data_IF_561217270569
#
_entry.id   IF_561217270569
#
_cell.length_a   1.000
_cell.length_b   1.000
_cell.length_c   1.000
_cell.angle_alpha   90.00
_cell.angle_beta   90.00
_cell.angle_gamma   90.00
#
_symmetry.space_group_name_H-M   'P 1'
#
loop_
_entity.id
_entity.type
_entity.pdbx_description
1 polymer ?
#
# COMPACT_ATOMS: atom_id res chain seq x y z
N UNK A 1 2.30 68.96 3.77
CA UNK A 1 1.31 68.67 4.88
C UNK A 1 1.42 66.98 4.90
N UNK A 2 2.04 66.43 6.10
CA UNK A 2 2.37 65.75 7.02
C UNK A 2 0.70 66.15 7.61
N UNK A 3 0.36 64.10 8.12
CA UNK A 3 0.23 64.32 9.81
C UNK A 3 0.15 62.66 9.52
N UNK A 4 1.05 61.87 9.97
CA UNK A 4 0.82 61.32 11.54
C UNK A 4 0.11 59.91 11.26
N UNK A 5 0.55 58.61 11.40
CA UNK A 5 1.06 58.21 12.84
C UNK A 5 -0.12 58.00 13.86
N UNK A 6 -0.26 56.64 13.76
CA UNK A 6 -1.30 56.22 15.57
C UNK A 6 -0.76 54.59 15.38
N UNK A 7 -0.20 54.23 16.64
CA UNK A 7 -0.01 53.07 17.10
C UNK A 7 -0.97 52.61 17.90
N UNK A 8 -1.38 51.48 17.43
CA UNK A 8 -2.66 50.96 18.24
C UNK A 8 -2.03 49.78 18.92
N UNK A 9 -0.94 49.62 19.86
CA UNK A 9 -0.58 48.34 21.05
C UNK A 9 -1.98 47.83 21.71
N UNK A 10 -2.57 46.88 21.86
CA UNK A 10 -3.07 46.44 23.32
C UNK A 10 -2.95 44.69 23.13
N UNK A 11 -1.62 44.26 24.24
CA UNK A 11 -1.66 43.98 24.71
C UNK A 11 -2.92 42.99 26.10
N UNK A 12 -3.02 42.15 26.05
CA UNK A 12 -4.31 41.13 26.82
C UNK A 12 -3.80 39.80 27.39
N UNK A 13 -2.49 39.58 28.05
CA UNK A 13 -2.21 38.53 28.83
C UNK A 13 -3.41 37.81 29.66
N UNK A 14 -3.59 36.39 29.81
CA UNK A 14 -4.30 36.00 30.61
C UNK A 14 -3.96 34.50 30.65
N UNK A 15 -4.26 33.21 31.28
CA UNK A 15 -3.41 33.26 32.25
C UNK A 15 -3.44 31.99 32.28
N UNK A 16 -2.13 31.08 33.00
CA UNK A 16 -1.89 29.42 32.61
C UNK A 16 -3.05 29.00 33.88
N UNK A 17 -3.56 27.48 33.16
CA UNK A 17 -3.91 26.49 34.16
C UNK A 17 -2.87 25.30 33.43
N UNK A 18 -1.81 25.14 34.75
CA UNK A 18 -0.98 23.51 35.08
C UNK A 18 -1.75 22.65 36.01
N UNK A 19 -2.08 21.61 35.35
CA UNK A 19 -1.75 20.17 36.57
C UNK A 19 -2.28 19.45 35.73
N UNK A 20 -1.05 18.55 35.77
CA UNK A 20 0.19 16.83 35.91
C UNK A 20 -0.50 16.48 37.77
N UNK A 21 -1.02 15.18 38.05
CA UNK A 21 -0.50 14.17 38.08
C UNK A 21 -1.03 12.86 38.04
N UNK A 22 -0.20 12.03 37.38
CA UNK A 22 -0.21 10.31 37.84
C UNK A 22 -1.10 9.28 37.78
N UNK A 23 -0.80 8.21 37.52
CA UNK A 23 -0.96 6.91 38.05
C UNK A 23 -1.18 5.71 37.13
N UNK A 24 -0.24 4.92 36.71
CA UNK A 24 -0.06 3.73 36.22
C UNK A 24 -0.20 2.29 37.87
N UNK A 25 0.05 1.23 37.75
CA UNK A 25 0.07 0.51 36.69
C UNK A 25 -0.74 -0.76 37.93
N UNK A 26 -1.65 -1.44 37.20
CA UNK A 26 -1.86 -3.22 37.45
C UNK A 26 -1.62 -4.30 36.60
N UNK A 27 -1.19 -5.32 36.70
CA UNK A 27 -0.71 -6.36 35.79
C UNK A 27 -0.87 -7.29 36.97
N UNK A 28 -1.54 -8.46 37.29
CA UNK A 28 -0.96 -9.76 38.14
C UNK A 28 -1.00 -10.79 36.79
N UNK A 29 0.21 -11.49 36.55
CA UNK A 29 -0.38 -13.09 36.14
C UNK A 29 0.33 -13.74 37.86
N UNK A 30 0.73 -15.27 38.07
CA UNK A 30 0.18 -16.13 37.09
C UNK A 30 -0.08 -18.01 38.02
N UNK A 31 -0.28 -18.76 37.27
CA UNK A 31 -0.13 -19.98 37.55
C UNK A 31 -0.81 -21.36 37.75
N UNK A 32 -1.11 -21.99 37.32
CA UNK A 32 -1.20 -23.26 37.55
C UNK A 32 -1.23 -24.81 36.43
N UNK A 33 0.04 -25.04 36.11
CA UNK A 33 0.58 -26.60 36.21
C UNK A 33 -0.26 -28.01 36.18
N UNK A 34 -0.24 -28.83 35.73
CA UNK A 34 -0.12 -30.23 35.46
C UNK A 34 0.11 -30.78 34.06
N UNK A 35 1.08 -31.60 33.46
CA UNK A 35 1.27 -32.46 33.30
C UNK A 35 0.33 -34.22 32.72
N UNK A 36 0.96 -34.96 31.71
CA UNK A 36 0.14 -35.83 31.18
C UNK A 36 -0.11 -37.24 32.05
N UNK A 37 -0.29 -38.14 31.01
CA UNK A 37 -0.58 -39.94 31.60
C UNK A 37 -0.13 -40.80 30.19
N UNK A 38 0.36 -41.59 29.71
CA UNK A 38 0.77 -42.39 29.15
C UNK A 38 0.37 -43.79 29.15
N UNK A 39 0.18 -44.39 27.74
CA UNK A 39 0.37 -46.00 26.96
C UNK A 39 -0.83 -46.89 27.73
N UNK A 40 -0.60 -47.98 26.68
CA UNK A 40 -1.39 -49.11 26.36
C UNK A 40 -1.05 -50.33 26.73
N UNK A 41 -1.67 -50.94 26.89
CA UNK A 41 -1.63 -52.47 25.71
C UNK A 41 -3.10 -52.88 25.28
N UNK A 42 -2.78 -53.52 23.96
CA UNK A 42 -3.27 -54.59 22.98
C UNK A 42 -3.66 -56.21 23.85
N UNK A 43 -4.27 -57.22 23.46
CA UNK A 43 -4.27 -57.40 22.05
C UNK A 43 -5.69 -58.33 21.77
N UNK A 44 -5.18 -58.70 19.75
CA UNK A 44 -6.41 -59.79 19.73
C UNK A 44 -6.68 -60.39 17.98
N UNK A 45 -6.20 -61.41 17.96
CA UNK A 45 -5.68 -62.08 16.20
C UNK A 45 -7.05 -61.99 15.55
N UNK A 46 -6.95 -61.77 14.02
CA UNK A 46 -7.29 -63.19 12.89
C UNK A 46 -7.22 -62.56 12.03
N UNK A 47 -7.15 -63.77 10.65
CA UNK A 47 -6.46 -64.47 9.90
C UNK A 47 -7.24 -63.88 8.49
N UNK A 48 -6.69 -63.17 7.32
CA UNK A 48 -7.00 -64.16 5.97
C UNK A 48 -5.94 -63.55 5.00
N UNK A 49 -5.04 -64.47 4.12
CA UNK A 49 -4.92 -64.65 2.67
C UNK A 49 -4.45 -63.39 1.82
N UNK A 50 -3.21 -63.64 1.45
CA UNK A 50 -2.12 -63.10 0.79
C UNK A 50 -3.25 -63.43 -0.91
N UNK A 51 -3.04 -62.66 -1.48
CA UNK A 51 -3.42 -62.79 -3.19
C UNK A 51 -1.79 -61.90 -3.88
N UNK A 52 -1.34 -62.49 -4.98
CA UNK A 52 0.24 -62.06 -5.28
C UNK A 52 -0.21 -60.49 -5.86
N UNK A 53 0.98 -59.84 -6.20
CA UNK A 53 0.53 -58.56 -7.15
C UNK A 53 0.68 -59.02 -8.37
N UNK A 54 -0.45 -58.34 -9.31
CA UNK A 54 -0.54 -58.39 -10.60
C UNK A 54 0.94 -58.17 -11.38
N UNK A 55 1.77 -58.82 -12.35
CA UNK A 55 2.41 -58.50 -13.18
C UNK A 55 2.30 -56.89 -14.11
N UNK A 56 3.15 -56.32 -13.85
CA UNK A 56 2.99 -54.82 -14.66
C UNK A 56 3.07 -55.52 -16.14
N UNK A 57 1.99 -54.49 -17.10
CA UNK A 57 1.96 -55.06 -18.47
C UNK A 57 2.90 -54.37 -19.07
N UNK A 58 3.61 -54.51 -20.32
CA UNK A 58 4.74 -53.98 -21.05
C UNK A 58 4.52 -52.71 -21.41
N UNK A 59 2.77 -52.28 -21.66
CA UNK A 59 2.69 -50.94 -22.00
C UNK A 59 3.25 -49.94 -20.49
N UNK A 60 2.70 -50.24 -19.61
CA UNK A 60 2.78 -49.39 -18.35
C UNK A 60 4.66 -49.20 -18.32
N UNK A 61 5.30 -50.06 -18.75
CA UNK A 61 6.68 -50.40 -18.80
C UNK A 61 7.05 -48.97 -20.11
N UNK A 62 6.17 -49.39 -21.06
CA UNK A 62 6.73 -48.02 -22.01
C UNK A 62 6.10 -46.61 -21.67
N UNK A 63 5.02 -46.06 -20.84
CA UNK A 63 4.69 -45.12 -20.48
C UNK A 63 5.78 -44.61 -19.65
N UNK A 64 6.47 -45.45 -18.35
CA UNK A 64 7.08 -44.56 -17.56
C UNK A 64 8.54 -44.30 -18.24
N UNK A 65 9.57 -45.24 -18.85
CA UNK A 65 10.29 -45.14 -19.76
C UNK A 65 10.64 -43.78 -20.32
N UNK A 66 8.95 -43.33 -21.18
CA UNK A 66 8.93 -41.87 -22.13
C UNK A 66 9.17 -41.14 -21.01
N UNK A 67 8.34 -40.81 -19.88
CA UNK A 67 8.17 -39.52 -18.58
C UNK A 67 9.44 -39.26 -18.46
N UNK A 68 10.79 -40.80 -18.10
CA UNK A 68 11.37 -40.19 -17.70
C UNK A 68 12.84 -39.49 -18.37
N UNK A 69 12.91 -40.16 -20.09
CA UNK A 69 13.14 -39.61 -20.75
C UNK A 69 12.88 -38.19 -21.28
N UNK A 70 12.16 -37.63 -21.04
CA UNK A 70 11.26 -36.38 -21.22
C UNK A 70 11.72 -35.56 -19.86
N UNK A 71 11.79 -36.35 -19.02
CA UNK A 71 12.30 -35.46 -17.88
C UNK A 71 13.94 -35.14 -17.61
N UNK A 72 14.55 -35.70 -18.21
CA UNK A 72 16.07 -35.99 -18.75
C UNK A 72 16.59 -34.78 -19.14
N UNK A 73 15.82 -34.72 -20.38
CA UNK A 73 16.02 -33.88 -21.73
C UNK A 73 15.96 -32.54 -21.74
N UNK A 74 15.47 -31.81 -21.05
CA UNK A 74 15.21 -30.02 -20.22
C UNK A 74 16.14 -29.62 -20.27
N UNK A 75 16.73 -28.23 -21.06
CA UNK A 75 17.78 -27.32 -20.53
C UNK A 75 17.37 -26.29 -19.84
N UNK A 76 17.68 -25.60 -19.06
CA UNK A 76 16.67 -24.23 -18.63
C UNK A 76 16.99 -23.22 -19.12
N UNK A 77 15.71 -23.34 -20.32
CA UNK A 77 16.28 -21.71 -20.91
C UNK A 77 14.29 -21.32 -20.61
N UNK A 78 14.50 -20.07 -20.54
CA UNK A 78 13.35 -18.71 -19.84
C UNK A 78 12.48 -19.14 -21.17
N UNK A 79 11.48 -18.35 -21.07
CA UNK A 79 10.04 -18.14 -22.09
C UNK A 79 9.51 -19.46 -22.14
N UNK A 80 8.78 -19.74 -21.00
CA UNK A 80 7.19 -20.89 -21.27
C UNK A 80 6.51 -19.62 -21.77
N UNK A 81 6.20 -19.44 -22.49
CA UNK A 81 5.03 -18.29 -23.19
C UNK A 81 3.76 -19.40 -23.20
N UNK A 82 2.80 -18.76 -21.54
CA UNK A 82 1.86 -19.39 -21.55
C UNK A 82 0.80 -20.00 -23.15
N UNK A 83 0.54 -21.42 -22.85
CA UNK A 83 -0.40 -22.11 -23.18
C UNK A 83 -1.54 -21.25 -22.35
N UNK A 84 -1.70 -20.03 -23.12
CA UNK A 84 -2.98 -19.48 -22.43
C UNK A 84 -4.28 -20.08 -22.59
N UNK A 85 -5.23 -20.72 -22.28
CA UNK A 85 -6.85 -20.87 -22.31
C UNK A 85 -7.27 -19.82 -22.68
N UNK A 86 -7.67 -19.43 -23.72
CA UNK A 86 -8.16 -18.16 -24.06
C UNK A 86 -9.60 -17.83 -22.82
N UNK A 87 -10.13 -18.40 -22.23
CA UNK A 87 -11.20 -18.38 -20.74
C UNK A 87 -10.50 -18.46 -19.95
N UNK A 88 -9.29 -18.28 -19.76
CA UNK A 88 -8.73 -18.15 -18.79
C UNK A 88 -7.81 -16.59 -18.01
N UNK A 89 -8.41 -15.74 -19.18
CA UNK A 89 -8.34 -14.34 -19.27
C UNK A 89 -8.97 -13.54 -18.21
N UNK A 90 -10.65 -14.27 -17.89
CA UNK A 90 -11.15 -13.45 -16.84
C UNK A 90 -9.85 -13.54 -15.53
N UNK A 91 -9.64 -14.38 -15.10
CA UNK A 91 -8.15 -14.32 -13.99
C UNK A 91 -7.41 -13.28 -14.52
N UNK A 92 -6.67 -13.77 -15.11
CA UNK A 92 -5.83 -12.65 -15.48
C UNK A 92 -6.58 -11.39 -15.64
N UNK A 93 -7.50 -10.56 -15.56
CA UNK A 93 -8.12 -9.26 -15.73
C UNK A 93 -8.29 -8.88 -14.03
N UNK A 94 -8.52 -10.09 -13.29
CA UNK A 94 -8.81 -9.59 -11.70
C UNK A 94 -7.87 -9.67 -11.23
N UNK A 95 -6.48 -9.86 -11.61
CA UNK A 95 -5.11 -10.04 -10.89
C UNK A 95 -4.19 -8.68 -11.10
N UNK A 96 -4.94 -7.76 -11.94
CA UNK A 96 -3.90 -6.60 -12.48
C UNK A 96 -3.60 -5.83 -11.29
N UNK A 97 -2.88 -5.86 -10.90
CA UNK A 97 -1.64 -4.95 -9.82
C UNK A 97 -2.46 -3.45 -10.36
N UNK A 98 -3.56 -3.27 -9.16
CA UNK A 98 -3.99 -1.67 -9.37
C UNK A 98 -3.37 -1.01 -8.35
N UNK A 99 -2.94 0.11 -8.84
CA UNK A 99 -2.17 0.71 -7.83
C UNK A 99 -3.17 1.71 -6.53
N UNK A 100 -2.78 1.56 -5.51
CA UNK A 100 -3.07 1.75 -3.87
C UNK A 100 -3.22 3.13 -3.97
N UNK A 101 -4.07 4.05 -3.45
CA UNK A 101 -4.47 5.10 -3.24
C UNK A 101 -4.56 4.97 -1.54
N UNK A 102 -3.77 5.80 -0.97
CA UNK A 102 -4.27 6.19 0.58
C UNK A 102 -4.48 7.54 1.01
N UNK A 103 -6.14 7.32 0.72
CA UNK A 103 -6.57 8.89 1.16
C UNK A 103 -6.05 9.44 2.53
N UNK A 104 -5.21 10.94 3.35
CA UNK A 104 -5.73 11.50 4.30
C UNK A 104 -7.27 11.83 4.43
N UNK A 105 -7.83 11.56 5.83
CA UNK A 105 -8.82 12.22 5.98
C UNK A 105 -9.17 13.56 6.05
N UNK A 106 -9.84 14.02 5.54
CA UNK A 106 -9.52 15.79 5.52
C UNK A 106 -9.91 16.66 7.02
N UNK A 107 -10.13 15.73 7.78
CA UNK A 107 -10.06 16.13 9.89
C UNK A 107 -8.55 16.05 9.60
N UNK A 108 -7.58 15.83 9.24
CA UNK A 108 -6.05 15.25 9.74
C UNK A 108 -5.64 16.04 8.53
N UNK A 109 -5.94 16.91 7.59
CA UNK A 109 -4.81 17.63 6.78
C UNK A 109 -5.19 19.30 7.15
N UNK A 110 -3.83 19.59 7.18
CA UNK A 110 -3.14 20.98 7.64
C UNK A 110 -3.49 21.89 6.65
N UNK A 111 -4.13 23.05 6.58
CA UNK A 111 -4.75 23.92 6.18
C UNK A 111 -3.21 24.19 5.25
N UNK A 112 -2.73 24.62 4.37
CA UNK A 112 -1.56 25.40 3.38
C UNK A 112 -1.68 25.79 2.09
N UNK A 113 -0.98 27.01 2.12
CA UNK A 113 -0.74 27.70 1.22
C UNK A 113 -0.09 27.36 -0.21
N UNK A 114 -0.34 28.13 -1.37
CA UNK A 114 0.55 27.45 -2.13
C UNK A 114 2.31 27.78 -2.19
N UNK A 115 1.72 28.96 -1.64
CA UNK A 115 3.48 29.51 -1.00
C UNK A 115 4.17 27.99 -0.34
N UNK A 116 3.58 27.88 0.85
CA UNK A 116 3.90 26.36 1.51
C UNK A 116 4.20 25.39 0.86
N UNK A 117 3.58 25.26 -0.51
CA UNK A 117 3.88 23.51 -1.43
C UNK A 117 5.48 24.23 -2.01
N UNK A 118 5.93 25.40 -2.62
CA UNK A 118 6.99 26.35 -2.80
C UNK A 118 8.15 26.13 -1.94
N UNK A 119 7.76 26.14 -0.70
CA UNK A 119 8.70 26.58 0.40
C UNK A 119 8.97 24.57 0.46
N UNK A 120 7.99 24.17 0.29
CA UNK A 120 8.28 22.11 0.95
C UNK A 120 9.01 21.55 -0.21
N UNK A 121 8.89 21.84 -1.74
CA UNK A 121 9.17 22.12 -2.78
C UNK A 121 11.26 22.22 -2.43
N UNK A 122 11.66 22.93 -2.36
CA UNK A 122 12.91 23.73 -1.88
C UNK A 122 13.61 23.02 -0.90
N UNK A 123 12.46 22.44 0.41
CA UNK A 123 13.35 21.43 1.92
C UNK A 123 13.26 20.07 1.21
N UNK A 124 12.24 19.46 -0.01
CA UNK A 124 12.60 18.39 -0.31
C UNK A 124 13.92 18.48 -0.98
N UNK A 125 14.04 19.43 -1.97
CA UNK A 125 15.24 19.37 -2.99
C UNK A 125 16.56 19.25 -2.65
N UNK A 126 16.75 20.03 -1.45
CA UNK A 126 18.22 19.65 -0.10
C UNK A 126 18.04 18.63 0.78
N UNK A 127 17.26 17.61 0.57
CA UNK A 127 17.46 16.80 1.37
C UNK A 127 18.23 15.56 0.66
N UNK A 128 18.78 14.86 1.68
CA UNK A 128 19.90 13.93 0.97
C UNK A 128 19.39 12.83 0.75
N UNK A 129 18.22 12.01 1.40
CA UNK A 129 17.18 10.90 1.09
C UNK A 129 16.07 10.69 1.12
N UNK A 130 14.88 10.54 0.67
CA UNK A 130 13.72 10.03 0.62
C UNK A 130 13.17 10.00 2.01
N UNK A 131 13.16 9.71 2.91
CA UNK A 131 12.94 9.82 4.10
C UNK A 131 13.02 10.99 4.99
N UNK A 132 14.14 11.72 4.80
CA UNK A 132 14.13 12.57 5.27
C UNK A 132 13.79 13.82 4.60
N UNK A 133 13.38 14.07 3.26
CA UNK A 133 12.23 14.73 2.28
C UNK A 133 10.93 14.33 3.20
N UNK A 134 10.30 13.24 3.11
CA UNK A 134 9.31 12.80 3.81
C UNK A 134 9.04 13.89 4.85
N UNK A 135 10.13 13.02 5.92
CA UNK A 135 9.94 14.04 7.36
C UNK A 135 9.84 15.59 7.20
N UNK A 136 10.55 15.89 6.52
CA UNK A 136 10.70 17.57 6.63
C UNK A 136 9.70 18.09 6.14
N UNK A 137 9.22 17.47 4.89
CA UNK A 137 7.64 17.97 4.80
C UNK A 137 6.38 17.84 5.04
N UNK A 138 6.47 16.45 6.24
CA UNK A 138 5.27 16.19 7.09
C UNK A 138 5.47 17.63 8.27
N UNK A 139 6.40 17.49 8.52
CA UNK A 139 6.52 18.93 9.47
C UNK A 139 6.01 20.22 9.06
N UNK A 140 6.58 20.84 7.79
CA UNK A 140 6.60 21.77 7.34
C UNK A 140 4.63 21.94 6.48
N UNK A 141 4.27 20.75 6.30
CA UNK A 141 2.71 20.67 5.55
C UNK A 141 1.81 19.73 6.22
N UNK A 142 2.20 19.39 7.12
CA UNK A 142 1.54 18.52 8.02
C UNK A 142 1.47 16.89 6.66
N UNK A 143 0.54 15.88 6.77
CA UNK A 143 0.15 14.86 6.79
C UNK A 143 -0.15 15.00 5.11
N UNK A 144 0.15 14.38 3.95
CA UNK A 144 0.59 14.31 2.37
C UNK A 144 -1.43 14.22 2.80
N UNK A 145 -1.76 14.85 1.40
CA UNK A 145 -3.27 14.62 0.85
C UNK A 145 -2.99 13.10 1.00
N UNK A 146 -2.64 12.66 -0.20
CA UNK A 146 -2.87 11.27 -0.49
C UNK A 146 -1.25 10.84 -0.63
N UNK A 147 -0.83 9.11 -0.69
CA UNK A 147 0.31 8.33 -0.71
C UNK A 147 -0.53 7.24 -1.72
N UNK A 148 0.29 7.30 -2.53
CA UNK A 148 0.63 6.00 -3.90
C UNK A 148 1.36 4.98 -3.75
N UNK A 149 1.04 3.83 -3.76
CA UNK A 149 1.72 2.18 -3.57
C UNK A 149 2.33 2.44 -2.03
N UNK A 150 2.25 3.91 -0.95
CA UNK A 150 2.83 3.63 0.36
C UNK A 150 4.47 4.26 -0.12
N UNK A 151 4.41 4.46 -1.36
CA UNK A 151 5.77 5.86 -2.00
C UNK A 151 6.03 6.85 -3.00
N UNK A 152 4.73 7.30 -3.02
CA UNK A 152 4.63 8.43 -3.44
C UNK A 152 3.85 9.31 -2.95
N UNK A 153 3.98 10.34 -1.90
CA UNK A 153 3.44 11.15 -1.51
C UNK A 153 3.00 13.03 -2.17
N UNK A 154 1.80 12.79 -1.85
CA UNK A 154 1.25 14.03 -2.48
C UNK A 154 0.65 15.57 -1.37
N UNK A 155 1.07 16.74 -1.29
CA UNK A 155 0.22 17.39 -0.64
C UNK A 155 -0.36 18.42 -2.03
N UNK A 156 -1.60 18.93 -1.17
CA UNK A 156 -2.38 19.56 -2.68
C UNK A 156 -2.79 20.80 -2.08
N UNK A 157 -2.56 22.06 -2.38
CA UNK A 157 -3.56 23.29 -2.18
C UNK A 157 -4.45 23.44 -3.31
N UNK A 158 -5.98 23.69 -2.73
CA UNK A 158 -6.88 24.37 -4.17
C UNK A 158 -7.44 25.19 -3.57
N UNK A 159 -7.81 26.02 -5.00
CA UNK A 159 -8.54 27.74 -4.70
C UNK A 159 -9.89 26.86 -5.72
N UNK A 160 -10.74 28.17 -6.19
CA UNK A 160 -11.98 27.75 -6.65
C UNK A 160 -11.53 27.55 -7.93
N UNK A 161 -10.37 27.78 -9.29
CA UNK A 161 -9.83 27.32 -10.32
C UNK A 161 -8.96 26.04 -10.48
N UNK A 162 -8.21 26.12 -9.60
CA UNK A 162 -6.66 24.63 -9.94
C UNK A 162 -6.83 24.30 -8.26
N UNK A 163 -5.58 23.19 -8.68
CA UNK A 163 -5.23 22.56 -7.27
C UNK A 163 -3.35 22.24 -8.45
N UNK A 164 -3.33 23.02 -7.00
CA UNK A 164 -1.66 23.07 -6.92
C UNK A 164 -1.05 21.89 -6.06
N UNK A 165 -0.23 21.32 -6.79
CA UNK A 165 0.52 19.77 -6.29
C UNK A 165 1.68 19.81 -6.19
N UNK A 166 1.98 19.05 -4.65
CA UNK A 166 3.63 18.89 -4.71
C UNK A 166 4.03 17.40 -4.35
N UNK A 167 4.25 16.69 -5.49
CA UNK A 167 4.62 14.98 -5.10
C UNK A 167 5.77 14.72 -4.86
N UNK A 168 6.31 14.11 -3.82
CA UNK A 168 7.38 13.06 -3.66
C UNK A 168 7.48 11.99 -4.15
N UNK A 169 8.20 11.52 -5.52
CA UNK A 169 8.24 10.14 -5.32
C UNK A 169 9.13 9.23 -4.97
N UNK A 170 8.67 7.63 -4.52
CA UNK A 170 10.34 6.74 -3.74
C UNK A 170 11.36 6.68 -4.40
N UNK A 171 11.17 7.15 -5.59
CA UNK A 171 12.96 7.47 -6.15
C UNK A 171 13.67 8.66 -5.62
N UNK A 172 12.76 9.65 -5.00
CA UNK A 172 13.16 10.92 -4.58
C UNK A 172 13.09 12.09 -5.55
N UNK A 173 12.17 11.67 -6.72
CA UNK A 173 11.78 12.40 -7.59
C UNK A 173 10.62 13.36 -7.31
N UNK A 174 10.77 14.69 -7.15
CA UNK A 174 10.23 15.96 -6.73
C UNK A 174 9.73 16.79 -8.35
N UNK A 175 8.23 16.32 -8.24
CA UNK A 175 6.58 17.02 -9.35
C UNK A 175 6.12 17.87 -8.50
N UNK A 176 6.07 19.20 -9.21
CA UNK A 176 5.10 20.36 -8.74
C UNK A 176 4.49 20.77 -10.27
N UNK A 177 3.16 20.18 -9.97
CA UNK A 177 2.11 20.77 -11.05
C UNK A 177 0.77 21.17 -10.87
N UNK A 178 -0.09 22.32 -11.57
CA UNK A 178 -1.19 22.56 -11.41
C UNK A 178 -2.36 22.20 -12.00
N UNK A 179 -3.10 21.56 -11.77
CA UNK A 179 -3.97 20.89 -12.25
C UNK A 179 -5.34 21.54 -12.05
N UNK A 180 -6.42 21.55 -13.08
CA UNK A 180 -7.93 21.38 -12.64
C UNK A 180 -8.47 20.47 -11.56
N UNK A 181 -9.75 21.35 -10.87
CA UNK A 181 -10.46 19.55 -9.91
C UNK A 181 -10.94 18.99 -10.76
N UNK A 182 -11.39 18.57 -11.60
CA UNK A 182 -12.15 18.10 -12.79
C UNK A 182 -10.96 17.27 -13.79
N UNK A 183 -9.41 17.64 -13.06
CA UNK A 183 -8.82 16.65 -13.50
C UNK A 183 -9.54 15.11 -13.91
N UNK A 184 -8.94 14.05 -14.08
CA UNK A 184 -9.47 12.84 -13.94
C UNK A 184 -8.05 12.15 -14.83
N UNK A 185 -7.38 11.50 -14.23
CA UNK A 185 -6.14 10.64 -15.26
C UNK A 185 -6.82 8.93 -14.96
N UNK A 186 -6.11 8.64 -16.20
CA UNK A 186 -6.12 6.71 -16.18
C UNK A 186 -4.93 6.62 -15.08
N UNK A 187 -5.21 5.82 -14.34
CA UNK A 187 -4.53 4.79 -13.25
C UNK A 187 -4.15 3.50 -13.78
N UNK A 188 -5.18 2.78 -14.09
CA UNK A 188 -5.20 1.60 -14.74
C UNK A 188 -6.63 1.57 -15.75
N UNK A 189 -6.26 0.75 -16.95
CA UNK A 189 -7.54 0.41 -18.22
C UNK A 189 -8.77 0.12 -17.27
N UNK A 190 -8.71 0.23 -16.22
CA UNK A 190 -10.19 0.03 -15.37
C UNK A 190 -10.76 1.62 -13.96
N UNK A 191 -9.52 2.05 -14.24
CA UNK A 191 -9.77 2.86 -12.90
C UNK A 191 -8.54 4.43 -13.14
N UNK A 192 -9.48 5.29 -13.01
CA UNK A 192 -9.27 6.50 -12.81
C UNK A 192 -8.77 7.55 -11.67
N UNK A 193 -7.88 8.15 -11.58
CA UNK A 193 -7.92 8.99 -10.24
C UNK A 193 -7.97 10.38 -10.75
N UNK A 194 -8.57 10.96 -9.59
CA UNK A 194 -8.62 12.73 -9.85
C UNK A 194 -7.67 13.26 -9.32
N UNK A 195 -7.24 14.07 -10.40
CA UNK A 195 -5.23 14.81 -9.77
C UNK A 195 -5.12 15.54 -8.72
N UNK A 196 -6.57 16.61 -8.40
CA UNK A 196 -6.92 17.19 -7.33
C UNK A 196 -6.79 16.76 -5.96
N UNK A 197 -7.77 15.65 -5.93
CA UNK A 197 -8.36 14.78 -4.39
C UNK A 197 -7.50 13.53 -4.16
N UNK A 198 -6.94 13.06 -5.18
CA UNK A 198 -6.58 11.40 -4.78
C UNK A 198 -8.05 10.49 -5.18
N UNK A 199 -8.68 10.83 -5.32
CA UNK A 199 -10.20 10.04 -5.59
C UNK A 199 -10.21 9.26 -6.63
N UNK A 200 -10.10 8.24 -6.39
CA UNK A 200 -10.85 6.90 -7.42
C UNK A 200 -11.73 6.47 -8.07
N UNK A 201 -12.12 6.34 -8.92
CA UNK A 201 -13.07 5.86 -9.72
C UNK A 201 -13.05 4.40 -10.66
N UNK A 202 -13.47 3.42 -10.41
CA UNK A 202 -13.20 1.95 -10.83
C UNK A 202 -14.23 1.89 -11.77
N UNK A 203 -13.92 1.07 -13.47
CA UNK A 203 -15.09 1.39 -14.47
C UNK A 203 -14.53 1.37 -15.66
N UNK A 204 -15.07 1.15 -16.77
CA UNK A 204 -14.24 1.20 -17.77
C UNK A 204 -14.71 2.56 -18.05
N UNK A 205 -13.87 3.21 -18.65
CA UNK A 205 -14.34 5.00 -19.36
C UNK A 205 -15.17 5.16 -19.87
N UNK A 206 -16.55 5.62 -20.11
CA UNK A 206 -17.78 5.65 -20.86
C UNK A 206 -18.70 5.08 -21.10
N UNK A 207 -18.69 3.65 -20.00
CA UNK A 207 -19.72 2.77 -19.66
C UNK A 207 -20.60 3.29 -18.33
N UNK A 208 -21.49 4.09 -18.85
CA UNK A 208 -22.06 4.04 -18.03
C UNK A 208 -23.36 3.07 -17.27
N UNK A 209 -23.22 2.99 -16.37
CA UNK A 209 -23.64 2.20 -15.26
C UNK A 209 -25.70 2.64 -15.48
#
# INVERSE_FOLDING_TARGET
MKYALSLGMSVLALSGCASAPASSPTTPAPASSAAPVEEAPTPGEEEEAAPEPPKQSSAEAWAEKRSREEAAAAPPSSTDAMAADPLAIGDAMESAVTTKIELTPARQLRTKSVRDLEDGRKIAEKAETYDEAVKKLVVRLGKPTWVEDGKKHVWVVRDSTHCYRLALGGDGSIETETVTPNDWRMLSALSQQNACTGAVKNGIPGMKH
#
